data_IF_027362889347
#
_entry.id   IF_027362889347
#
_cell.length_a   1.000
_cell.length_b   1.000
_cell.length_c   1.000
_cell.angle_alpha   90.00
_cell.angle_beta   90.00
_cell.angle_gamma   90.00
#
_symmetry.space_group_name_H-M   'P 1'
#
loop_
_entity.id
_entity.type
_entity.pdbx_description
1 polymer ?
#
# COMPACT_ATOMS: atom_id res chain seq x y z
N UNK A 1 -32.53 18.55 23.20
CA UNK A 1 -32.64 17.13 23.12
C UNK A 1 -31.16 16.54 23.58
N UNK A 2 -29.80 17.81 23.98
CA UNK A 2 -28.93 16.84 24.16
C UNK A 2 -28.74 16.58 26.06
N UNK A 3 -29.56 17.24 26.15
CA UNK A 3 -29.90 17.73 27.99
C UNK A 3 -30.29 15.67 28.41
N UNK A 4 -31.40 15.33 28.02
CA UNK A 4 -32.27 13.91 27.72
C UNK A 4 -31.29 12.68 27.68
N UNK A 5 -30.01 12.92 26.79
CA UNK A 5 -29.72 11.44 26.90
C UNK A 5 -28.34 11.62 27.74
N UNK A 6 -28.41 12.30 28.87
CA UNK A 6 -27.15 12.62 30.03
C UNK A 6 -27.39 12.01 31.29
N UNK A 7 -28.52 11.22 31.44
CA UNK A 7 -29.70 10.48 32.27
C UNK A 7 -29.39 8.91 32.16
N UNK A 8 -28.95 8.81 31.13
CA UNK A 8 -29.13 7.57 30.77
C UNK A 8 -27.94 6.16 31.17
N UNK A 9 -27.35 7.06 31.53
CA UNK A 9 -25.91 6.03 32.25
C UNK A 9 -25.32 4.88 31.08
N UNK A 10 -25.34 5.46 29.53
CA UNK A 10 -24.75 4.50 28.96
C UNK A 10 -23.81 5.64 28.26
N UNK A 11 -22.87 6.10 28.68
CA UNK A 11 -21.42 6.96 28.30
C UNK A 11 -20.26 5.65 28.82
N UNK A 12 -20.78 4.45 28.77
CA UNK A 12 -19.47 3.93 28.69
C UNK A 12 -18.12 4.27 28.16
N UNK A 13 -17.50 5.27 28.75
CA UNK A 13 -15.81 5.20 28.63
C UNK A 13 -15.16 5.15 27.33
N UNK A 14 -15.50 5.03 26.47
CA UNK A 14 -14.94 4.42 25.03
C UNK A 14 -14.51 6.06 24.04
N UNK A 15 -13.30 6.51 23.87
CA UNK A 15 -12.93 7.51 23.22
C UNK A 15 -13.77 7.20 21.70
N UNK A 16 -14.88 7.94 21.34
CA UNK A 16 -16.22 7.71 20.08
C UNK A 16 -15.02 7.21 19.33
N UNK A 17 -14.97 5.31 18.79
CA UNK A 17 -14.26 5.33 18.10
C UNK A 17 -14.66 5.58 16.34
N UNK A 18 -15.77 6.49 16.25
CA UNK A 18 -16.12 7.60 15.36
C UNK A 18 -15.19 8.44 15.08
N UNK A 19 -14.85 9.30 15.97
CA UNK A 19 -13.75 10.35 15.97
C UNK A 19 -12.52 10.04 15.65
N UNK A 20 -11.96 8.45 16.27
CA UNK A 20 -10.44 8.18 16.14
C UNK A 20 -10.69 7.63 14.23
N UNK A 21 -11.71 7.68 13.98
CA UNK A 21 -11.68 6.71 12.62
C UNK A 21 -11.89 8.14 11.49
N UNK A 22 -12.19 9.11 12.15
CA UNK A 22 -12.45 10.80 11.44
C UNK A 22 -11.09 11.27 11.64
N UNK A 23 -10.21 11.26 12.59
CA UNK A 23 -9.11 11.73 12.49
C UNK A 23 -8.00 10.87 12.00
N UNK A 24 -7.77 9.49 11.70
CA UNK A 24 -7.29 8.86 10.88
C UNK A 24 -7.75 8.92 9.37
N UNK A 25 -8.83 8.96 9.27
CA UNK A 25 -9.15 9.41 7.76
C UNK A 25 -8.76 10.99 7.16
N UNK A 26 -8.83 12.07 7.93
CA UNK A 26 -8.12 13.31 7.96
C UNK A 26 -6.29 13.03 7.84
N UNK A 27 -6.08 12.54 8.65
CA UNK A 27 -4.81 12.31 8.61
C UNK A 27 -3.71 11.75 7.45
N UNK A 28 -4.48 10.73 6.52
CA UNK A 28 -4.61 9.76 5.26
C UNK A 28 -4.10 10.44 4.52
N UNK A 29 -4.26 11.77 4.06
CA UNK A 29 -4.12 12.61 3.00
C UNK A 29 -4.54 12.20 2.04
N UNK A 30 -6.11 11.74 1.51
CA UNK A 30 -6.38 10.71 0.75
C UNK A 30 -6.57 11.81 -0.54
N UNK A 31 -6.70 11.80 -1.62
CA UNK A 31 -7.27 12.35 -2.84
C UNK A 31 -8.72 12.83 -2.38
N UNK A 32 -9.77 13.71 -3.24
CA UNK A 32 -11.08 14.31 -2.89
C UNK A 32 -11.78 13.21 -3.11
N UNK A 33 -12.22 12.20 -3.60
CA UNK A 33 -13.18 11.68 -4.25
C UNK A 33 -13.02 10.19 -3.38
N UNK A 34 -11.55 9.87 -3.06
CA UNK A 34 -11.54 8.62 -1.65
C UNK A 34 -12.15 9.20 -0.76
N UNK A 35 -11.76 10.85 -0.38
CA UNK A 35 -11.78 10.97 1.04
C UNK A 35 -12.96 11.15 1.08
N UNK A 36 -13.92 12.10 0.27
CA UNK A 36 -15.93 11.90 0.42
C UNK A 36 -16.34 10.85 0.57
N UNK A 37 -15.85 9.87 -0.24
CA UNK A 37 -16.20 8.39 -0.23
C UNK A 37 -15.70 7.45 1.24
N UNK A 38 -14.67 7.74 1.94
CA UNK A 38 -14.80 7.32 3.15
C UNK A 38 -15.51 7.97 4.11
N UNK A 39 -15.40 9.57 4.12
CA UNK A 39 -16.15 9.64 4.90
C UNK A 39 -17.78 9.76 4.87
N UNK A 40 -18.49 9.32 3.61
CA UNK A 40 -19.42 8.90 3.12
C UNK A 40 -19.93 7.54 4.08
N UNK A 41 -19.21 6.63 4.13
CA UNK A 41 -19.30 5.73 4.61
C UNK A 41 -19.29 5.24 5.84
N UNK A 42 -18.51 6.38 7.25
CA UNK A 42 -18.15 6.86 8.33
C UNK A 42 -19.59 7.38 8.68
N UNK A 43 -20.24 7.93 7.90
CA UNK A 43 -21.81 8.59 8.20
C UNK A 43 -22.77 7.56 8.22
N UNK A 44 -22.22 6.71 7.31
CA UNK A 44 -23.32 4.92 7.61
C UNK A 44 -22.94 4.54 8.63
N UNK A 45 -21.69 4.17 9.09
CA UNK A 45 -21.60 3.33 10.34
C UNK A 45 -22.18 4.28 11.76
N UNK A 46 -21.85 5.50 11.50
CA UNK A 46 -22.67 5.97 12.66
C UNK A 46 -23.86 6.32 12.96
N UNK A 47 -24.51 5.75 12.00
CA UNK A 47 -26.52 5.41 12.12
C UNK A 47 -26.73 4.13 12.49
N UNK A 48 -25.75 3.04 12.22
CA UNK A 48 -25.48 1.35 12.47
C UNK A 48 -25.57 1.04 13.72
N UNK A 49 -26.19 -0.11 14.02
CA UNK A 49 -26.06 -0.51 15.03
C UNK A 49 -24.50 -1.25 15.49
N UNK A 50 -23.52 -1.07 16.29
CA UNK A 50 -22.09 -1.54 16.45
C UNK A 50 -21.83 -2.76 16.17
N UNK A 51 -22.95 -3.57 16.55
CA UNK A 51 -23.11 -5.30 17.18
C UNK A 51 -23.19 -5.49 15.45
N UNK A 52 -24.10 -5.32 14.92
CA UNK A 52 -24.17 -5.52 13.39
C UNK A 52 -23.33 -5.92 12.08
N UNK A 53 -23.31 -7.14 11.28
CA UNK A 53 -22.77 -7.32 10.57
C UNK A 53 -22.55 -6.57 9.71
N UNK A 54 -23.34 -5.69 9.41
CA UNK A 54 -22.54 -4.60 8.36
C UNK A 54 -21.84 -3.24 8.48
N UNK A 55 -22.07 -3.14 9.97
CA UNK A 55 -21.11 -1.92 10.80
C UNK A 55 -19.51 -2.81 10.34
N UNK A 56 -19.23 -4.27 11.01
CA UNK A 56 -17.69 -4.76 10.92
C UNK A 56 -17.34 -4.57 9.34
N UNK A 57 -18.06 -4.76 8.39
CA UNK A 57 -17.62 -4.74 6.80
C UNK A 57 -17.67 -2.82 6.64
N UNK A 58 -17.99 -2.33 7.42
CA UNK A 58 -17.75 -0.97 6.97
C UNK A 58 -16.57 -0.42 7.90
N UNK A 59 -16.59 -0.94 8.89
CA UNK A 59 -15.81 -0.33 9.36
C UNK A 59 -14.02 -1.11 9.04
N UNK A 60 -14.04 -2.66 8.86
CA UNK A 60 -12.86 -2.82 7.91
C UNK A 60 -12.95 -2.19 6.64
N UNK A 61 -13.61 -1.69 5.88
CA UNK A 61 -13.62 -0.83 5.09
C UNK A 61 -12.62 0.63 5.13
N UNK A 62 -13.19 1.26 5.97
CA UNK A 62 -12.61 2.52 6.45
C UNK A 62 -11.10 2.04 7.03
N UNK A 63 -10.63 1.31 7.42
CA UNK A 63 -9.41 0.62 8.31
C UNK A 63 -8.62 0.25 6.93
N UNK A 64 -9.31 -0.32 6.22
CA UNK A 64 -8.06 -0.39 4.55
C UNK A 64 -8.23 0.98 4.40
N UNK A 65 -9.01 1.55 3.85
CA UNK A 65 -8.55 3.17 2.87
C UNK A 65 -7.96 3.78 4.03
N UNK A 66 -7.19 4.17 5.56
CA UNK A 66 -6.53 4.81 6.23
C UNK A 66 -5.36 3.85 5.96
N UNK A 67 -4.86 2.62 6.16
CA UNK A 67 -3.38 2.43 5.97
C UNK A 67 -2.66 2.34 4.22
N UNK A 68 -4.03 2.31 3.40
CA UNK A 68 -3.71 2.55 2.27
C UNK A 68 -2.60 4.01 1.96
N UNK A 69 -1.00 4.15 1.81
CA UNK A 69 -0.51 5.42 1.52
C UNK A 69 -0.66 5.98 0.60
N UNK A 70 -1.93 6.89 0.31
CA UNK A 70 -2.26 7.83 -0.73
C UNK A 70 -1.24 8.96 -0.90
N UNK A 71 -0.44 9.58 0.02
CA UNK A 71 0.55 10.42 -0.03
C UNK A 71 1.74 10.09 0.68
N UNK A 72 1.96 9.14 1.43
CA UNK A 72 3.16 9.20 1.81
C UNK A 72 4.31 8.18 0.46
N UNK A 73 5.26 8.71 0.12
CA UNK A 73 6.77 8.33 -0.73
C UNK A 73 7.67 8.43 0.11
N UNK A 74 8.74 7.40 0.16
CA UNK A 74 10.01 7.30 0.12
C UNK A 74 10.74 7.95 -0.85
N UNK A 75 11.72 9.09 -0.04
CA UNK A 75 12.84 9.75 -1.31
C UNK A 75 13.19 8.74 -2.11
N UNK A 76 13.57 9.02 -3.69
CA UNK A 76 14.09 8.51 -4.60
C UNK A 76 15.82 8.97 -4.45
N UNK A 77 16.71 8.31 -4.29
CA UNK A 77 17.33 8.74 -4.52
C UNK A 77 18.32 7.82 -5.92
N UNK A 78 19.12 9.14 -6.97
CA UNK A 78 19.19 9.61 -8.55
C UNK A 78 20.66 9.13 -8.48
N UNK A 79 21.54 8.66 -7.83
CA UNK A 79 22.57 8.66 -7.80
C UNK A 79 23.28 7.10 -8.70
N UNK A 80 23.73 7.13 -9.56
CA UNK A 80 23.98 5.87 -10.57
C UNK A 80 25.37 5.20 -10.13
N UNK A 81 26.04 5.92 -9.38
CA UNK A 81 27.75 5.59 -8.40
C UNK A 81 27.06 4.83 -7.19
N UNK A 82 26.78 5.40 -6.68
CA UNK A 82 26.05 4.61 -5.44
C UNK A 82 25.14 3.26 -5.99
N UNK A 83 24.33 3.05 -7.03
CA UNK A 83 23.58 2.46 -7.71
C UNK A 83 24.89 1.16 -7.79
N UNK A 84 25.58 1.79 -9.23
CA UNK A 84 26.72 0.19 -9.01
C UNK A 84 27.54 -0.20 -8.01
N UNK A 85 27.88 0.55 -6.98
CA UNK A 85 28.97 0.32 -5.98
C UNK A 85 27.91 -1.15 -5.07
N UNK A 86 26.79 -0.47 -4.91
CA UNK A 86 25.59 -1.61 -4.08
C UNK A 86 25.49 -2.59 -4.94
N UNK A 87 24.99 -2.76 -6.43
CA UNK A 87 25.32 -4.00 -7.19
C UNK A 87 26.58 -4.56 -7.01
N UNK A 88 27.77 -4.12 -7.28
CA UNK A 88 28.90 -4.89 -6.95
C UNK A 88 29.75 -5.28 -5.89
N UNK A 89 28.75 -4.53 -4.72
CA UNK A 89 28.92 -5.21 -3.25
C UNK A 89 28.32 -6.39 -2.95
N UNK A 90 26.62 -6.26 -3.69
CA UNK A 90 25.37 -7.13 -2.95
C UNK A 90 25.72 -8.48 -3.97
N UNK A 91 26.51 -8.01 -5.15
CA UNK A 91 26.38 -9.32 -6.09
C UNK A 91 27.69 -9.47 -7.24
N UNK A 92 28.56 -10.79 -7.19
CA UNK A 92 29.70 -11.12 -7.52
C UNK A 92 29.35 -11.40 -9.20
N UNK A 93 29.97 -10.65 -10.10
CA UNK A 93 30.33 -10.85 -11.29
C UNK A 93 29.20 -9.96 -11.87
N UNK A 94 28.09 -10.46 -12.96
CA UNK A 94 26.65 -10.29 -13.84
C UNK A 94 27.29 -8.91 -14.25
N UNK A 95 28.41 -8.67 -14.89
CA UNK A 95 28.84 -7.64 -15.25
C UNK A 95 27.66 -7.17 -16.71
N UNK A 96 27.32 -7.89 -17.46
CA UNK A 96 26.31 -7.06 -18.65
C UNK A 96 24.48 -7.14 -17.76
N UNK A 97 24.53 -7.97 -17.06
CA UNK A 97 23.18 -7.57 -16.56
C UNK A 97 23.07 -6.10 -14.88
N UNK A 98 24.27 -6.05 -14.31
CA UNK A 98 24.40 -4.43 -13.47
C UNK A 98 24.54 -3.45 -14.96
N UNK A 99 25.32 -3.79 -15.86
CA UNK A 99 25.15 -2.38 -16.79
C UNK A 99 23.44 -2.08 -17.37
N UNK A 100 22.73 -3.57 -17.38
CA UNK A 100 21.47 -3.17 -17.91
C UNK A 100 20.48 -2.78 -16.84
N UNK A 101 20.45 -3.05 -15.94
CA UNK A 101 20.35 -2.15 -14.05
C UNK A 101 20.63 -0.87 -14.65
N UNK A 102 21.34 -0.89 -14.44
CA UNK A 102 22.13 0.51 -14.66
C UNK A 102 21.79 1.99 -15.84
N UNK A 103 21.45 1.16 -17.00
CA UNK A 103 20.93 1.84 -18.06
C UNK A 103 19.47 2.36 -17.63
N UNK A 104 18.91 1.46 -16.96
CA UNK A 104 17.51 1.61 -16.85
C UNK A 104 17.04 2.39 -15.34
N UNK A 105 18.13 2.25 -14.79
CA UNK A 105 18.24 3.49 -13.80
C UNK A 105 18.52 4.97 -14.24
N UNK A 106 19.25 4.59 -15.49
CA UNK A 106 19.65 6.18 -15.69
C UNK A 106 18.45 6.98 -16.45
N UNK A 107 17.93 6.18 -17.26
CA UNK A 107 16.37 6.60 -17.74
C UNK A 107 15.49 6.80 -16.97
N UNK A 108 15.22 6.12 -16.00
CA UNK A 108 14.62 6.38 -14.56
C UNK A 108 15.06 7.85 -14.19
N UNK A 109 15.71 8.11 -13.90
CA UNK A 109 16.41 9.44 -13.26
C UNK A 109 16.16 10.83 -13.99
N UNK A 110 16.17 10.71 -15.22
CA UNK A 110 15.75 11.76 -16.09
C UNK A 110 13.88 12.01 -16.28
N UNK A 111 13.30 10.86 -15.70
CA UNK A 111 11.71 10.86 -16.07
C UNK A 111 10.83 10.76 -14.84
N UNK A 112 9.67 11.92 -14.58
CA UNK A 112 9.27 11.99 -13.54
C UNK A 112 7.89 10.95 -13.53
N UNK A 113 7.36 10.23 -14.45
CA UNK A 113 7.10 8.98 -14.49
C UNK A 113 6.92 8.46 -15.97
N UNK A 114 7.18 7.07 -15.01
CA UNK A 114 8.10 5.75 -15.53
C UNK A 114 6.93 5.36 -16.86
N UNK A 115 7.53 5.78 -18.01
CA UNK A 115 6.37 5.25 -18.95
C UNK A 115 7.55 4.09 -19.90
N UNK A 116 8.12 3.72 -18.84
CA UNK A 116 9.14 2.95 -19.26
C UNK A 116 9.24 0.94 -19.53
N UNK A 117 9.55 0.51 -19.91
CA UNK A 117 9.18 -0.95 -20.14
C UNK A 117 9.63 -2.05 -18.68
N UNK A 118 8.82 -2.15 -17.70
CA UNK A 118 8.87 -2.75 -16.59
C UNK A 118 10.22 -4.14 -16.80
N UNK A 119 11.07 -4.00 -16.07
CA UNK A 119 12.47 -4.76 -15.72
C UNK A 119 11.89 -6.39 -15.80
N UNK A 120 12.18 -7.10 -16.41
CA UNK A 120 12.15 -8.34 -16.30
C UNK A 120 13.45 -9.22 -15.94
N UNK A 121 13.64 -10.57 -14.75
CA UNK A 121 14.61 -10.44 -14.99
C UNK A 121 14.41 -12.30 -14.96
N UNK A 122 14.93 -12.90 -15.81
CA UNK A 122 15.20 -14.23 -16.39
C UNK A 122 15.95 -14.83 -16.35
N UNK A 123 16.07 -16.42 -15.80
CA UNK A 123 16.76 -17.37 -15.62
C UNK A 123 16.55 -18.40 -14.76
N UNK A 124 17.90 -19.68 -14.49
CA UNK A 124 17.31 -20.71 -13.33
C UNK A 124 17.08 -20.29 -12.00
N UNK A 125 16.71 -21.40 -11.15
CA UNK A 125 16.07 -21.09 -9.56
C UNK A 125 17.89 -20.93 -9.64
N UNK A 126 17.88 -20.04 -8.03
CA UNK A 126 18.99 -19.61 -7.45
C UNK A 126 19.86 -18.56 -7.78
N UNK A 127 19.92 -18.27 -9.20
CA UNK A 127 20.63 -16.91 -10.03
C UNK A 127 20.78 -15.88 -9.01
N UNK A 128 19.77 -15.84 -8.13
CA UNK A 128 19.74 -14.46 -7.66
C UNK A 128 18.91 -13.54 -7.65
N UNK A 129 17.95 -13.59 -8.87
CA UNK A 129 16.72 -12.55 -9.46
C UNK A 129 16.35 -11.90 -8.28
N UNK A 130 15.54 -12.91 -7.42
CA UNK A 130 14.88 -11.77 -5.78
C UNK A 130 16.15 -11.36 -5.28
N UNK A 131 17.42 -11.44 -5.09
CA UNK A 131 18.39 -10.68 -4.34
C UNK A 131 19.06 -9.54 -5.25
N UNK A 132 18.70 -9.55 -6.53
CA UNK A 132 18.90 -8.33 -7.24
C UNK A 132 18.03 -7.33 -7.66
N UNK A 133 16.71 -7.77 -7.40
CA UNK A 133 15.24 -6.87 -6.93
C UNK A 133 15.47 -6.15 -5.54
N UNK A 134 15.80 -6.61 -4.20
CA UNK A 134 16.60 -6.00 -3.18
C UNK A 134 17.49 -4.64 -3.02
N UNK A 135 18.57 -5.50 -4.19
CA UNK A 135 19.68 -4.64 -4.28
C UNK A 135 19.32 -2.52 -4.94
N UNK A 136 18.29 -3.05 -6.33
CA UNK A 136 17.71 -2.19 -6.69
C UNK A 136 16.80 -1.18 -5.63
N UNK A 137 16.17 -2.03 -5.19
CA UNK A 137 15.42 -1.29 -3.83
C UNK A 137 16.23 -0.23 -3.01
N UNK A 138 17.38 -1.50 -2.73
CA UNK A 138 18.64 -0.22 -1.59
C UNK A 138 19.15 0.51 -2.48
N UNK A 139 19.37 0.57 -3.43
CA UNK A 139 20.55 1.62 -4.44
C UNK A 139 19.44 2.96 -4.53
N UNK A 140 17.85 2.77 -4.73
CA UNK A 140 17.17 3.83 -5.38
C UNK A 140 16.36 4.28 -3.71
N UNK A 141 16.89 4.16 -2.70
CA UNK A 141 16.22 4.24 -1.14
C UNK A 141 14.84 4.07 -1.25
N UNK A 142 14.30 3.10 -2.35
CA UNK A 142 12.96 2.53 -1.87
C UNK A 142 12.62 1.42 -0.83
N UNK A 143 11.64 1.18 -0.39
CA UNK A 143 10.75 0.10 0.50
C UNK A 143 11.18 -1.23 -0.53
N UNK A 144 11.15 -2.44 -0.44
CA UNK A 144 11.32 -3.55 -0.94
C UNK A 144 10.29 -4.34 -0.84
N UNK A 145 9.28 -5.26 -1.27
CA UNK A 145 8.25 -6.07 -0.94
C UNK A 145 8.37 -6.87 -2.31
N UNK A 146 7.80 -7.96 -1.55
CA UNK A 146 7.71 -9.21 -2.37
C UNK A 146 6.70 -9.81 -2.94
N UNK A 147 6.06 -10.39 -3.66
CA UNK A 147 4.83 -11.15 -4.07
C UNK A 147 4.91 -12.04 -5.02
N UNK A 148 4.79 -13.12 -4.11
CA UNK A 148 5.16 -14.56 -5.18
C UNK A 148 3.06 -15.19 -6.18
N UNK A 149 4.10 -14.72 -7.32
CA UNK A 149 3.03 -15.05 -8.42
C UNK A 149 2.59 -16.93 -8.23
N UNK A 150 3.27 -17.57 -8.12
CA UNK A 150 3.98 -18.98 -8.23
C UNK A 150 2.29 -19.63 -7.94
N UNK A 151 1.25 -20.06 -8.51
CA UNK A 151 0.15 -20.84 -8.22
C UNK A 151 -0.94 -19.70 -7.83
N UNK A 152 -0.87 -18.56 -8.03
CA UNK A 152 -1.56 -17.97 -8.21
C UNK A 152 -2.60 -18.42 -9.57
N UNK A 153 -4.42 -18.50 -9.27
CA UNK A 153 -4.85 -18.77 -10.49
C UNK A 153 -6.55 -18.20 -10.71
N UNK A 154 -6.35 -16.80 -9.72
CA UNK A 154 -7.64 -16.51 -9.77
C UNK A 154 -7.22 -15.08 -10.03
N UNK A 155 -8.24 -13.82 -10.55
CA UNK A 155 -7.82 -12.73 -10.84
C UNK A 155 -8.01 -12.07 -9.41
N UNK A 156 -8.89 -12.34 -8.27
CA UNK A 156 -8.99 -12.01 -6.74
C UNK A 156 -7.53 -11.67 -6.46
N UNK A 157 -6.52 -12.64 -6.05
CA UNK A 157 -5.74 -12.47 -5.40
C UNK A 157 -4.77 -11.09 -6.09
N UNK A 158 -5.28 -10.30 -7.14
CA UNK A 158 -4.43 -9.47 -7.88
C UNK A 158 -5.47 -7.85 -7.33
N UNK A 159 -6.86 -8.56 -7.46
CA UNK A 159 -7.68 -6.73 -7.51
C UNK A 159 -8.37 -7.30 -6.32
N UNK A 160 -8.20 -8.21 -5.18
CA UNK A 160 -9.42 -8.39 -4.61
C UNK A 160 -11.09 -8.81 -4.91
N UNK A 161 -11.55 -9.09 -4.12
CA UNK A 161 -13.11 -8.99 -3.83
C UNK A 161 -14.13 -8.11 -3.77
N UNK A 162 -15.59 -7.89 -4.66
CA UNK A 162 -16.13 -6.80 -4.16
C UNK A 162 -16.58 -7.15 -2.43
N UNK A 163 -16.63 -5.57 -2.08
CA UNK A 163 -17.24 -5.96 -0.44
C UNK A 163 -18.62 -6.51 0.06
N UNK A 164 -19.32 -6.56 -1.02
CA UNK A 164 -20.75 -7.72 -1.04
C UNK A 164 -20.40 -8.96 -0.88
N UNK A 165 -19.16 -9.34 -1.14
CA UNK A 165 -18.73 -10.99 -0.54
C UNK A 165 -18.84 -11.17 0.51
N UNK A 166 -19.29 -12.33 1.41
CA UNK A 166 -19.18 -12.23 2.36
C UNK A 166 -16.89 -13.20 2.62
N UNK A 167 -16.23 -12.21 3.60
CA UNK A 167 -15.13 -12.95 3.65
C UNK A 167 -14.18 -12.19 2.45
N UNK A 168 -14.60 -10.83 1.95
CA UNK A 168 -14.36 -10.15 0.61
C UNK A 168 -12.95 -9.05 1.37
N UNK A 169 -11.74 -9.92 0.85
CA UNK A 169 -10.70 -8.97 1.26
C UNK A 169 -10.07 -8.42 -0.30
N UNK A 170 -9.34 -7.42 -0.09
CA UNK A 170 -8.65 -6.87 -1.08
C UNK A 170 -7.69 -7.39 -1.72
N UNK A 171 -6.45 -7.32 -3.06
CA UNK A 171 -5.78 -8.35 -3.30
C UNK A 171 -4.29 -7.88 -2.77
#
# INVERSE_FOLDING_TARGET
MKAIQKELGEMDDAPDENEALKRKIDAAKMPKEAKEKAEAELQKLKMMSPMSAEATVVRGYIDWMVQVPWNARSKVKKDLRQAQEILDTDHYGLERVKDRILEYLAVQSRVNKIKGPILCLVGPPGVGKTSLGQSIAKATGRKYVRMALGGVRDEAEIRGHRRTYIGSMPG
#
